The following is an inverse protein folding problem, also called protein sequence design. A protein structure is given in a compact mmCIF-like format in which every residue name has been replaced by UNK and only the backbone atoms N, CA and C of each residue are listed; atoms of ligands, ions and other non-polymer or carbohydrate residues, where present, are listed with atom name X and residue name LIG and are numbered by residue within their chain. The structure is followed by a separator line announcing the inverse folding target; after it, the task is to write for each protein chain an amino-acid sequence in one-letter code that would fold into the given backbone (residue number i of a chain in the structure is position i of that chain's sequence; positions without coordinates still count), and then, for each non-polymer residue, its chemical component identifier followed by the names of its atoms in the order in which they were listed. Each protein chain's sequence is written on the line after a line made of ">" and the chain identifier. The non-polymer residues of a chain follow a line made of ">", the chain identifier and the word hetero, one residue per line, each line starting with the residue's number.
data_IF_613925828097
#
_entry.id   IF_613925828097
#
_cell.length_a   1.000
_cell.length_b   1.000
_cell.length_c   1.000
_cell.angle_alpha   90.00
_cell.angle_beta   90.00
_cell.angle_gamma   90.00
#
_symmetry.space_group_name_H-M   'P 1'
#
loop_
_entity.id
_entity.type
_entity.pdbx_description
1 polymer ?
#
# COMPACT_ATOMS: atom_id res chain seq x y z
N UNK A 1 -29.23 19.09 54.52
CA UNK A 1 -27.74 20.35 53.98
C UNK A 1 -26.84 18.83 54.57
N UNK A 2 -25.98 18.75 53.06
CA UNK A 2 -24.75 18.12 53.34
C UNK A 2 -24.38 18.15 51.90
N UNK A 3 -24.29 19.16 51.14
CA UNK A 3 -23.27 18.98 50.25
C UNK A 3 -21.79 19.52 49.90
N UNK A 4 -21.11 18.74 50.01
CA UNK A 4 -19.50 19.64 50.78
C UNK A 4 -18.29 18.33 50.77
N UNK A 5 -18.55 17.52 49.94
CA UNK A 5 -17.22 16.18 50.15
C UNK A 5 -16.53 16.09 48.94
N UNK A 6 -17.00 16.10 47.86
CA UNK A 6 -16.57 15.13 46.44
C UNK A 6 -15.86 16.68 45.44
N UNK A 7 -15.35 17.37 46.30
CA UNK A 7 -14.70 18.32 45.08
C UNK A 7 -12.93 18.88 45.78
N UNK A 8 -12.73 17.87 46.10
CA UNK A 8 -10.82 17.95 46.21
C UNK A 8 -10.09 16.90 46.44
N UNK A 9 -10.49 16.57 45.37
CA UNK A 9 -9.53 15.05 44.56
C UNK A 9 -9.22 14.73 43.76
N UNK A 10 -9.25 16.45 42.67
CA UNK A 10 -8.39 16.62 41.58
C UNK A 10 -6.84 16.46 42.06
N UNK A 11 -6.41 16.39 41.01
CA UNK A 11 -5.04 16.91 40.75
C UNK A 11 -3.34 16.21 40.98
N UNK A 12 -3.78 14.78 41.06
CA UNK A 12 -2.17 14.20 41.52
C UNK A 12 -1.91 13.36 40.38
N UNK A 13 -3.16 12.71 39.38
CA UNK A 13 -2.91 11.88 38.50
C UNK A 13 -2.53 12.38 37.08
N UNK A 14 -2.34 13.96 36.87
CA UNK A 14 -2.18 14.38 35.69
C UNK A 14 -1.18 14.58 35.59
N UNK A 15 0.12 14.67 36.74
CA UNK A 15 1.70 14.94 36.89
C UNK A 15 2.54 13.47 35.75
N UNK A 16 2.04 12.46 36.00
CA UNK A 16 2.97 11.39 35.76
C UNK A 16 2.71 10.44 35.04
N UNK A 17 1.11 10.86 33.89
CA UNK A 17 1.21 9.94 32.97
C UNK A 17 1.69 10.79 31.92
N UNK A 18 2.21 11.93 31.24
CA UNK A 18 3.08 12.62 30.50
C UNK A 18 4.06 12.02 30.18
N UNK A 19 5.28 11.95 31.04
CA UNK A 19 6.39 11.80 31.40
C UNK A 19 6.99 10.84 29.86
N UNK A 20 6.12 9.56 30.37
CA UNK A 20 6.61 7.78 29.35
C UNK A 20 5.87 8.48 27.98
N UNK A 21 5.31 9.37 27.38
CA UNK A 21 4.88 9.70 26.18
C UNK A 21 5.88 10.34 25.37
N UNK A 22 6.67 11.19 26.02
CA UNK A 22 7.74 11.94 25.24
C UNK A 22 8.92 10.96 25.32
N UNK A 23 9.41 10.25 26.14
CA UNK A 23 10.54 9.69 26.25
C UNK A 23 9.96 8.54 25.04
N UNK A 24 9.36 8.13 24.96
CA UNK A 24 9.19 7.11 23.15
C UNK A 24 8.89 7.45 22.15
N UNK A 25 8.54 9.13 22.34
CA UNK A 25 8.82 9.59 20.91
C UNK A 25 10.26 10.17 20.62
N UNK A 26 11.11 10.60 21.62
CA UNK A 26 12.33 10.91 21.08
C UNK A 26 13.64 9.77 21.09
N UNK A 27 13.10 8.81 21.48
CA UNK A 27 13.94 8.13 20.93
C UNK A 27 13.92 6.78 19.53
N UNK A 28 13.33 7.14 18.79
CA UNK A 28 12.92 6.51 17.39
C UNK A 28 13.85 7.07 16.55
N UNK A 29 14.34 8.04 16.68
CA UNK A 29 15.14 8.88 15.30
C UNK A 29 16.38 8.44 15.63
N UNK A 30 16.93 7.33 15.94
CA UNK A 30 18.48 7.17 15.83
C UNK A 30 18.59 5.57 16.09
N UNK A 31 18.47 5.43 14.92
CA UNK A 31 18.89 4.27 14.07
C UNK A 31 19.46 4.51 12.60
N UNK A 32 20.76 4.75 12.54
CA UNK A 32 21.92 4.99 11.61
C UNK A 32 21.67 3.50 10.49
N UNK A 33 21.96 3.77 9.53
CA UNK A 33 22.12 2.45 7.97
C UNK A 33 23.07 1.54 8.34
N UNK A 34 23.22 0.59 8.30
CA UNK A 34 24.08 -0.03 6.92
C UNK A 34 23.69 -0.35 5.88
N UNK A 35 23.82 0.54 4.68
CA UNK A 35 24.02 0.29 3.83
C UNK A 35 24.66 -0.93 3.49
N UNK A 36 24.03 -1.85 3.01
CA UNK A 36 24.42 -3.01 2.29
C UNK A 36 23.86 -3.44 0.58
N UNK A 37 24.80 -1.57 0.06
CA UNK A 37 25.38 -1.90 -1.42
C UNK A 37 25.86 -3.52 -1.58
N UNK A 38 25.09 -4.51 -2.41
CA UNK A 38 25.53 -5.23 -3.60
C UNK A 38 25.89 -5.09 -4.48
N UNK A 39 26.95 -4.59 -5.00
CA UNK A 39 27.54 -4.01 -6.16
C UNK A 39 27.87 -5.66 -6.77
N UNK A 40 27.12 -5.97 -7.68
CA UNK A 40 27.09 -7.00 -8.49
C UNK A 40 28.69 -6.62 -9.73
N UNK A 41 29.54 -6.18 -9.74
CA UNK A 41 30.77 -5.99 -10.36
C UNK A 41 31.12 -7.58 -10.72
N UNK A 42 30.92 -8.09 -11.79
CA UNK A 42 31.88 -8.91 -12.73
C UNK A 42 32.81 -8.34 -13.71
N UNK A 43 33.95 -8.58 -13.48
CA UNK A 43 35.05 -8.25 -13.67
C UNK A 43 35.51 -9.75 -14.36
N UNK A 44 35.73 -9.35 -15.77
CA UNK A 44 36.75 -10.21 -16.58
C UNK A 44 37.91 -11.18 -16.20
N UNK A 45 38.26 -12.56 -16.37
CA UNK A 45 39.37 -13.31 -17.03
C UNK A 45 39.47 -13.56 -18.49
N UNK A 46 40.46 -12.87 -19.01
CA UNK A 46 41.31 -12.99 -20.12
C UNK A 46 42.45 -14.71 -20.20
N UNK A 47 42.06 -15.04 -21.21
CA UNK A 47 42.47 -16.04 -21.23
C UNK A 47 42.78 -16.21 -22.64
N UNK A 48 43.95 -15.39 -22.81
CA UNK A 48 44.69 -15.12 -24.28
C UNK A 48 46.12 -16.39 -23.80
N UNK A 49 46.58 -17.25 -24.81
CA UNK A 49 47.85 -17.68 -25.43
C UNK A 49 47.25 -19.07 -25.89
N UNK A 50 47.98 -18.76 -27.06
CA UNK A 50 48.25 -19.67 -27.97
C UNK A 50 48.47 -19.76 -29.50
N UNK A 51 49.46 -19.12 -30.11
CA UNK A 51 50.10 -18.53 -31.23
C UNK A 51 50.76 -19.54 -32.42
N UNK A 52 50.98 -19.44 -33.03
CA UNK A 52 50.99 -18.31 -34.34
C UNK A 52 50.50 -18.69 -35.48
N UNK A 53 50.31 -17.75 -36.64
CA UNK A 53 50.38 -17.35 -37.91
C UNK A 53 50.17 -17.99 -39.16
N UNK A 54 48.95 -17.12 -40.45
CA UNK A 54 49.32 -16.95 -41.65
C UNK A 54 47.88 -16.50 -42.29
N UNK A 55 48.17 -15.21 -42.97
CA UNK A 55 47.63 -14.67 -43.68
C UNK A 55 46.36 -14.93 -44.93
N UNK A 56 45.39 -13.92 -45.32
CA UNK A 56 44.12 -13.77 -45.68
C UNK A 56 43.15 -14.06 -46.51
N UNK A 57 42.03 -14.78 -46.45
CA UNK A 57 41.08 -14.47 -47.60
C UNK A 57 39.62 -14.43 -47.30
N UNK A 58 39.01 -13.21 -47.24
CA UNK A 58 37.81 -12.43 -47.61
C UNK A 58 37.38 -12.89 -48.66
N UNK A 59 35.65 -13.44 -49.06
CA UNK A 59 34.34 -13.03 -48.22
C UNK A 59 33.56 -14.31 -48.44
N UNK A 60 32.56 -14.15 -47.67
CA UNK A 60 31.21 -14.32 -47.78
C UNK A 60 29.85 -14.67 -46.50
N UNK A 61 29.07 -13.58 -46.22
CA UNK A 61 28.82 -14.03 -45.06
C UNK A 61 27.41 -13.68 -45.92
N UNK A 62 26.24 -14.64 -45.13
CA UNK A 62 24.76 -14.60 -45.87
C UNK A 62 24.34 -13.57 -44.60
N UNK A 63 23.57 -13.08 -45.43
CA UNK A 63 22.47 -11.55 -45.14
C UNK A 63 21.98 -12.41 -44.49
N UNK A 64 21.51 -11.78 -43.12
CA UNK A 64 20.52 -11.94 -42.22
C UNK A 64 19.91 -10.34 -42.86
N UNK A 65 18.60 -10.24 -43.04
CA UNK A 65 17.98 -9.39 -43.03
C UNK A 65 18.07 -8.71 -41.94
N UNK A 66 18.10 -7.19 -41.88
CA UNK A 66 17.43 -6.63 -40.56
C UNK A 66 15.65 -7.01 -40.68
N UNK A 67 15.07 -7.49 -39.01
CA UNK A 67 13.81 -7.31 -39.00
C UNK A 67 13.60 -5.62 -38.74
N UNK A 68 12.42 -5.62 -39.29
CA UNK A 68 12.03 -3.80 -38.99
C UNK A 68 11.61 -3.63 -37.25
N UNK A 69 12.53 -2.73 -36.53
CA UNK A 69 12.40 -2.40 -35.39
C UNK A 69 11.30 -1.87 -35.22
N UNK A 70 10.14 -1.99 -35.00
CA UNK A 70 9.02 -1.05 -34.63
C UNK A 70 9.04 0.09 -34.24
N UNK A 71 8.74 1.48 -34.52
CA UNK A 71 9.01 2.38 -33.66
C UNK A 71 8.34 2.48 -32.49
N UNK A 72 9.26 3.33 -31.37
CA UNK A 72 9.18 3.35 -29.73
C UNK A 72 7.60 4.51 -29.85
N UNK A 73 6.84 4.09 -29.36
CA UNK A 73 5.59 4.34 -29.13
C UNK A 73 5.29 5.85 -28.76
N UNK A 74 5.52 7.01 -29.83
CA UNK A 74 5.12 8.07 -29.64
C UNK A 74 4.69 8.51 -28.79
N UNK A 75 5.28 9.67 -27.32
CA UNK A 75 4.43 10.03 -26.09
C UNK A 75 3.24 10.65 -26.21
N UNK A 76 2.86 11.23 -27.78
CA UNK A 76 1.45 11.92 -28.03
C UNK A 76 0.31 10.87 -27.93
N UNK A 77 0.93 9.66 -28.40
CA UNK A 77 -0.44 8.57 -28.48
C UNK A 77 -0.67 7.86 -27.17
N UNK A 78 0.42 7.60 -26.65
CA UNK A 78 0.22 7.01 -25.01
C UNK A 78 -0.72 8.14 -24.46
N UNK A 79 -0.32 9.56 -23.71
CA UNK A 79 -1.12 10.55 -23.59
C UNK A 79 -2.49 10.99 -23.64
N UNK A 80 -2.46 10.13 -25.20
CA UNK A 80 -4.45 10.55 -25.78
C UNK A 80 -5.17 8.94 -25.19
N UNK A 81 -4.46 8.32 -25.01
CA UNK A 81 -5.08 6.82 -24.72
C UNK A 81 -5.30 7.24 -22.89
N UNK A 82 -3.91 7.83 -22.21
CA UNK A 82 -4.40 8.11 -20.81
C UNK A 82 -5.27 9.04 -20.68
N UNK A 83 -5.67 9.97 -21.26
CA UNK A 83 -6.59 10.85 -21.04
C UNK A 83 -8.07 10.29 -21.28
N UNK A 84 -8.07 9.63 -22.00
CA UNK A 84 -9.72 8.13 -22.66
C UNK A 84 -9.58 7.67 -21.59
N UNK A 85 -8.45 6.92 -20.81
CA UNK A 85 -8.60 5.74 -19.34
C UNK A 85 -9.04 6.26 -17.96
N UNK A 86 -8.48 7.94 -17.60
CA UNK A 86 -8.53 8.23 -16.16
C UNK A 86 -9.99 9.00 -16.01
N UNK A 87 -10.76 9.05 -16.69
CA UNK A 87 -12.37 9.11 -15.88
C UNK A 87 -12.53 7.50 -15.39
N UNK A 88 -12.62 6.55 -16.49
CA UNK A 88 -12.96 5.23 -16.23
C UNK A 88 -12.49 4.61 -14.73
N UNK A 89 -11.05 5.04 -14.25
CA UNK A 89 -10.14 4.88 -13.74
C UNK A 89 -10.86 5.42 -11.89
N UNK A 90 -11.14 6.38 -12.38
CA UNK A 90 -11.43 7.21 -11.30
C UNK A 90 -13.37 7.08 -11.03
N UNK A 91 -13.85 6.60 -12.20
CA UNK A 91 -15.23 6.39 -11.83
C UNK A 91 -15.61 4.77 -10.78
N UNK A 92 -14.33 3.95 -11.55
CA UNK A 92 -14.22 2.85 -10.62
C UNK A 92 -13.95 3.61 -9.26
N UNK A 93 -13.05 4.10 -8.48
CA UNK A 93 -12.41 4.52 -7.83
C UNK A 93 -13.60 4.72 -6.48
N UNK A 94 -14.31 5.62 -7.13
CA UNK A 94 -15.39 6.16 -6.59
C UNK A 94 -16.85 5.54 -6.59
N UNK A 95 -16.98 4.90 -7.61
CA UNK A 95 -18.02 3.38 -6.94
C UNK A 95 -17.77 2.84 -5.97
N UNK A 96 -16.30 2.30 -6.21
CA UNK A 96 -15.85 1.61 -4.68
C UNK A 96 -16.27 2.37 -3.20
N UNK A 97 -15.64 3.52 -3.42
CA UNK A 97 -16.03 4.52 -1.90
C UNK A 97 -17.68 4.64 -1.81
N UNK A 98 -18.52 4.55 -2.96
CA UNK A 98 -19.62 5.25 -2.35
C UNK A 98 -20.40 3.56 -2.44
N UNK A 99 -20.17 2.41 -2.83
CA UNK A 99 -20.40 1.37 -2.21
C UNK A 99 -19.61 0.90 -0.60
N UNK A 100 -19.09 1.22 -0.26
CA UNK A 100 -18.07 0.37 1.06
C UNK A 100 -16.98 -0.54 0.71
N UNK A 101 -17.44 -0.55 -0.92
CA UNK A 101 -15.83 -1.66 -1.25
C UNK A 101 -15.02 -0.94 -2.11
N UNK A 102 -13.94 -1.09 -0.65
CA UNK A 102 -12.50 -0.70 -0.49
C UNK A 102 -11.55 -1.06 -1.73
N UNK A 103 -11.98 -2.62 -1.75
CA UNK A 103 -10.97 -3.51 -3.26
C UNK A 103 -11.19 -2.96 -4.31
N UNK A 104 -12.01 -2.35 -4.55
CA UNK A 104 -12.85 -1.94 -6.07
C UNK A 104 -11.71 -0.14 -5.78
N UNK A 105 -12.03 0.67 -4.72
CA UNK A 105 -11.82 1.95 -4.61
C UNK A 105 -10.52 1.77 -4.86
N UNK A 106 -9.52 0.85 -4.10
CA UNK A 106 -8.33 0.63 -4.15
C UNK A 106 -7.90 0.42 -5.78
N UNK A 107 -8.47 -0.56 -6.54
CA UNK A 107 -7.80 -1.01 -7.60
C UNK A 107 -7.87 0.15 -8.39
N UNK A 108 -9.25 1.13 -8.40
CA UNK A 108 -9.31 2.44 -9.24
C UNK A 108 -8.34 3.48 -8.86
N UNK A 109 -8.34 3.92 -7.83
CA UNK A 109 -7.05 4.84 -7.54
C UNK A 109 -5.76 4.07 -7.65
N UNK A 110 -5.23 2.84 -7.66
CA UNK A 110 -3.86 2.28 -8.29
C UNK A 110 -3.82 2.56 -9.99
N UNK A 111 -4.76 2.23 -10.55
CA UNK A 111 -4.90 2.57 -11.87
C UNK A 111 -5.10 4.25 -12.58
N UNK A 112 -5.83 4.92 -12.08
CA UNK A 112 -5.43 6.03 -11.79
C UNK A 112 -4.27 7.20 -11.56
N UNK A 113 -3.52 6.44 -10.83
CA UNK A 113 -2.06 6.60 -10.34
C UNK A 113 -1.21 6.18 -11.54
N UNK A 114 -1.55 4.50 -11.98
CA UNK A 114 -0.65 4.21 -12.99
C UNK A 114 -0.71 4.94 -14.37
N UNK A 115 -1.88 5.71 -14.59
CA UNK A 115 -2.43 6.57 -16.02
C UNK A 115 -1.36 7.74 -15.68
N UNK A 116 -1.82 9.06 -14.84
CA UNK A 116 -1.01 10.08 -13.98
C UNK A 116 -0.45 9.66 -12.75
N UNK A 117 0.62 9.66 -12.12
CA UNK A 117 1.30 9.75 -10.59
C UNK A 117 0.97 10.70 -10.06
N UNK A 118 0.57 11.80 -10.38
CA UNK A 118 0.56 13.40 -9.49
C UNK A 118 -1.32 13.71 -9.62
N UNK A 119 -1.73 12.64 -10.13
CA UNK A 119 -3.20 13.30 -10.44
C UNK A 119 -3.65 13.56 -9.09
N UNK A 120 -4.37 14.80 -8.49
CA UNK A 120 -4.76 15.28 -7.65
C UNK A 120 -5.55 14.57 -6.90
N UNK A 121 -6.84 14.47 -7.64
CA UNK A 121 -7.83 13.62 -7.72
C UNK A 121 -7.45 12.16 -7.38
N UNK A 122 -6.78 11.31 -7.78
CA UNK A 122 -6.74 9.80 -7.22
C UNK A 122 -5.55 10.24 -5.86
N UNK A 123 -4.83 11.13 -5.71
CA UNK A 123 -4.37 11.19 -4.79
C UNK A 123 -5.41 11.71 -3.54
N UNK A 124 -6.23 12.62 -3.61
CA UNK A 124 -6.73 13.17 -2.76
C UNK A 124 -8.22 11.55 -2.13
N UNK A 125 -8.30 10.84 -3.61
CA UNK A 125 -8.85 9.80 -3.36
C UNK A 125 -7.84 8.72 -2.59
N UNK A 126 -6.84 8.46 -2.75
CA UNK A 126 -5.60 7.74 -2.04
C UNK A 126 -6.31 8.08 -0.44
N UNK A 127 -5.90 9.31 -0.18
CA UNK A 127 -5.87 9.67 1.10
C UNK A 127 -7.76 9.27 1.94
N UNK A 128 -8.60 9.07 1.49
CA UNK A 128 -9.88 8.64 2.10
C UNK A 128 -9.77 7.46 1.95
N UNK A 129 -9.36 6.68 1.23
CA UNK A 129 -9.13 5.59 1.30
C UNK A 129 -8.58 4.80 2.32
N UNK A 130 -7.34 5.26 2.65
CA UNK A 130 -6.50 5.21 3.74
C UNK A 130 -7.07 5.42 5.01
N UNK A 131 -7.99 6.77 5.12
CA UNK A 131 -8.62 6.92 6.31
C UNK A 131 -9.76 6.20 6.80
N UNK A 132 -10.40 5.14 5.70
CA UNK A 132 -11.13 4.49 5.99
C UNK A 132 -10.82 2.89 6.08
N UNK A 133 -9.82 2.57 5.52
CA UNK A 133 -8.85 1.07 5.57
C UNK A 133 -8.40 1.38 7.30
N UNK A 134 -7.88 2.09 7.74
CA UNK A 134 -7.80 2.74 9.15
C UNK A 134 -8.84 2.21 9.76
N UNK A 135 -9.41 2.50 9.78
CA UNK A 135 -10.79 2.40 10.05
C UNK A 135 -11.50 0.96 10.99
N UNK A 136 -11.28 0.68 9.41
CA UNK A 136 -11.57 -0.54 9.06
C UNK A 136 -11.08 -1.69 9.70
N UNK A 137 -9.79 -1.35 9.75
CA UNK A 137 -8.85 -2.09 10.54
C UNK A 137 -8.84 -2.42 12.07
N UNK A 138 -9.13 -0.83 12.54
CA UNK A 138 -9.75 -1.10 13.70
C UNK A 138 -10.64 -1.79 14.21
N UNK A 139 -11.57 -1.86 13.53
CA UNK A 139 -12.49 -2.61 13.72
C UNK A 139 -12.78 -4.06 13.86
N UNK A 140 -11.90 -4.50 13.17
CA UNK A 140 -11.40 -5.84 12.83
C UNK A 140 -10.68 -6.48 14.03
N UNK A 141 -9.73 -5.46 14.60
CA UNK A 141 -8.69 -5.66 15.59
C UNK A 141 -9.84 -5.86 17.24
N UNK A 142 -10.66 -4.98 17.22
CA UNK A 142 -11.41 -5.20 18.22
C UNK A 142 -11.78 -6.42 18.15
N UNK A 143 -13.04 -6.96 16.82
CA UNK A 143 -13.45 -8.25 16.78
C UNK A 143 -12.62 -9.63 17.03
N UNK A 144 -11.46 -9.46 16.47
CA UNK A 144 -10.46 -10.40 16.87
C UNK A 144 -10.58 -10.54 18.23
N UNK A 145 -10.02 -9.28 19.18
CA UNK A 145 -10.06 -9.47 20.67
C UNK A 145 -11.17 -10.26 21.15
N UNK A 146 -12.40 -9.37 20.71
CA UNK A 146 -13.35 -10.17 21.63
C UNK A 146 -13.58 -11.59 21.52
N UNK A 147 -13.05 -12.09 20.08
CA UNK A 147 -12.95 -13.27 19.86
C UNK A 147 -12.31 -14.51 20.55
N UNK A 148 -10.91 -13.63 21.31
CA UNK A 148 -9.95 -14.19 22.16
C UNK A 148 -11.04 -14.23 23.49
N UNK A 149 -11.45 -13.46 23.94
CA UNK A 149 -12.40 -13.10 24.99
C UNK A 149 -13.65 -14.03 24.88
N UNK A 150 -13.89 -15.00 23.70
CA UNK A 150 -15.55 -15.46 23.65
C UNK A 150 -16.60 -14.81 23.84
N UNK A 151 -16.11 -13.64 23.46
CA UNK A 151 -17.36 -12.59 23.25
C UNK A 151 -18.41 -12.45 22.30
N UNK A 152 -18.72 -13.32 21.79
CA UNK A 152 -19.52 -13.27 20.22
C UNK A 152 -20.36 -12.22 19.84
N UNK A 153 -21.06 -11.55 20.84
CA UNK A 153 -21.63 -10.52 20.16
C UNK A 153 -20.74 -9.37 20.15
N UNK A 154 -20.13 -9.27 20.96
CA UNK A 154 -18.98 -8.58 21.12
C UNK A 154 -18.04 -8.32 19.27
N UNK A 155 -17.78 -9.68 19.34
CA UNK A 155 -17.36 -10.02 18.17
C UNK A 155 -18.35 -9.93 16.57
N UNK A 156 -19.08 -10.19 16.77
CA UNK A 156 -20.46 -10.16 15.62
C UNK A 156 -20.46 -8.31 15.30
N UNK A 157 -20.88 -7.37 16.56
CA UNK A 157 -21.18 -6.45 16.49
C UNK A 157 -19.86 -5.57 15.47
N UNK A 158 -18.31 -5.56 16.28
CA UNK A 158 -17.47 -5.25 15.56
C UNK A 158 -16.79 -5.56 14.05
N UNK A 159 -17.36 -6.77 14.04
CA UNK A 159 -17.36 -7.07 12.57
C UNK A 159 -18.11 -6.49 11.34
N UNK A 160 -19.49 -6.53 12.26
CA UNK A 160 -20.84 -5.68 11.32
C UNK A 160 -20.28 -4.00 11.25
N UNK A 161 -19.68 -3.49 12.25
CA UNK A 161 -18.47 -2.14 11.98
C UNK A 161 -17.66 -1.91 11.02
N UNK A 162 -16.91 -3.32 10.84
CA UNK A 162 -15.97 -3.49 9.47
C UNK A 162 -16.68 -3.65 8.42
N UNK A 163 -17.77 -4.25 8.19
CA UNK A 163 -18.30 -4.68 7.16
C UNK A 163 -19.28 -2.89 6.31
N UNK A 164 -19.77 -2.20 7.48
CA UNK A 164 -19.88 -1.15 7.32
C UNK A 164 -19.39 0.10 6.29
N UNK A 165 -17.84 -0.28 6.90
CA UNK A 165 -16.73 0.34 6.40
C UNK A 165 -16.01 -0.29 5.01
N UNK A 166 -16.05 -1.46 5.09
CA UNK A 166 -15.62 -2.40 3.53
C UNK A 166 -16.43 -3.33 3.38
N UNK A 167 -17.57 -3.46 3.03
CA UNK A 167 -18.37 -4.46 2.59
C UNK A 167 -17.33 -5.96 1.79
N UNK A 168 -16.21 -5.38 0.57
CA UNK A 168 -15.76 -6.65 0.69
C UNK A 168 -14.27 -7.00 1.63
N UNK A 169 -14.94 -6.85 2.46
CA UNK A 169 -13.88 -7.80 3.76
C UNK A 169 -13.77 -8.96 4.14
N UNK A 170 -13.64 -10.06 3.46
CA UNK A 170 -13.83 -11.81 3.95
C UNK A 170 -13.50 -11.84 4.97
N UNK A 171 -12.52 -11.10 6.07
CA UNK A 171 -12.33 -11.59 7.11
C UNK A 171 -13.46 -11.20 8.25
N UNK A 172 -14.30 -9.66 8.04
CA UNK A 172 -15.20 -9.56 9.10
C UNK A 172 -16.86 -10.58 8.35
N UNK A 173 -16.61 -10.54 7.56
CA UNK A 173 -17.66 -11.48 6.99
C UNK A 173 -17.42 -13.07 7.82
N UNK A 174 -16.40 -13.40 7.96
CA UNK A 174 -15.88 -14.64 8.35
C UNK A 174 -16.39 -15.07 10.04
N UNK A 175 -15.92 -13.63 10.68
CA UNK A 175 -16.24 -13.28 11.78
C UNK A 175 -17.53 -12.78 12.12
N UNK A 176 -18.43 -12.55 11.86
CA UNK A 176 -19.47 -12.37 11.86
C UNK A 176 -20.42 -13.62 11.57
N UNK A 177 -20.25 -14.19 10.76
CA UNK A 177 -20.72 -15.71 10.20
C UNK A 177 -20.77 -16.70 11.64
N UNK A 178 -19.47 -16.43 12.04
CA UNK A 178 -19.01 -17.66 13.20
C UNK A 178 -19.45 -16.94 14.44
N UNK A 179 -20.06 -15.60 14.95
CA UNK A 179 -20.49 -15.54 16.55
C UNK A 179 -21.73 -15.58 16.46
N UNK A 180 -22.54 -15.91 15.33
CA UNK A 180 -23.92 -16.19 15.51
C UNK A 180 -24.15 -17.65 15.53
N UNK A 181 -23.23 -18.78 15.42
CA UNK A 181 -23.21 -20.12 15.92
C UNK A 181 -23.47 -20.52 17.64
#
# INVERSE_FOLDING_TARGET
>A
MKKGAVLMLAAAFVLIGGSGLLYWIQNHDAQEEPTRSIAARGTVTSNDLNQPAQAPTMPQVPTFAPSPEAPPPSDKASADKNQKLMPLALARAHDGLQKNNLQLARSGISWALSLQPDNPEALRLKQDLLSRERARNAALQAARSCVVQERAMCAWQNANTALSIDSSSNEAKGIAARSMQ
#
